data_IF_846553308299
#
_entry.id   IF_846553308299
#
_cell.length_a   1.000
_cell.length_b   1.000
_cell.length_c   1.000
_cell.angle_alpha   90.00
_cell.angle_beta   90.00
_cell.angle_gamma   90.00
#
_symmetry.space_group_name_H-M   'P 1'
#
loop_
_entity.id
_entity.type
_entity.pdbx_description
1 polymer ?
#
# COMPACT_ATOMS: atom_id res chain seq x y z
N UNK A 1 17.48 14.77 2.79
CA UNK A 1 15.70 14.63 2.43
C UNK A 1 15.51 13.32 2.70
N UNK A 2 15.54 12.82 1.87
CA UNK A 2 14.95 11.23 1.91
C UNK A 2 14.34 10.50 3.06
N UNK A 3 14.66 11.01 4.53
CA UNK A 3 14.39 9.68 5.69
C UNK A 3 12.91 9.69 6.50
N UNK A 4 12.88 11.36 6.34
CA UNK A 4 11.43 11.95 7.11
C UNK A 4 10.11 12.02 5.95
N UNK A 5 10.40 12.59 5.08
CA UNK A 5 8.78 12.51 3.88
C UNK A 5 8.77 10.99 3.47
N UNK A 6 9.42 10.22 3.70
CA UNK A 6 9.36 8.85 3.48
C UNK A 6 8.55 8.18 4.76
N UNK A 7 9.16 8.57 6.10
CA UNK A 7 8.05 7.51 6.89
C UNK A 7 7.33 8.84 7.09
N UNK A 8 6.89 9.75 7.26
CA UNK A 8 5.49 10.32 7.38
C UNK A 8 4.54 9.69 5.93
N UNK A 9 5.13 9.92 4.92
CA UNK A 9 4.21 9.30 3.46
C UNK A 9 3.65 7.93 4.04
N UNK A 10 4.79 6.94 4.39
CA UNK A 10 4.49 5.52 4.69
C UNK A 10 3.21 5.49 6.22
N UNK A 11 3.38 6.33 6.73
CA UNK A 11 2.38 5.86 7.93
C UNK A 11 0.98 6.58 7.31
N UNK A 12 1.00 7.54 7.03
CA UNK A 12 -0.01 8.08 6.23
C UNK A 12 -0.71 7.35 5.32
N UNK A 13 0.17 6.66 4.46
CA UNK A 13 -0.56 5.28 3.45
C UNK A 13 -1.42 4.16 4.63
N UNK A 14 -0.33 3.91 5.83
CA UNK A 14 -0.72 3.16 6.84
C UNK A 14 -1.87 2.89 7.58
N UNK A 15 -2.23 4.35 7.71
CA UNK A 15 -3.04 4.58 8.71
C UNK A 15 -4.45 4.67 8.32
N UNK A 16 -4.83 4.23 6.37
CA UNK A 16 -5.61 4.01 5.79
C UNK A 16 -6.40 2.71 6.31
N UNK A 17 -5.36 1.79 5.87
CA UNK A 17 -5.40 0.18 5.92
C UNK A 17 -5.32 -0.07 7.20
N UNK A 18 -4.67 0.35 8.32
CA UNK A 18 -4.72 -0.06 9.90
C UNK A 18 -6.59 0.11 10.38
N UNK A 19 -7.01 1.54 10.23
CA UNK A 19 -8.17 1.52 10.38
C UNK A 19 -9.35 0.84 9.80
N UNK A 20 -9.32 0.36 8.34
CA UNK A 20 -9.88 -0.71 7.61
C UNK A 20 -9.50 -1.64 8.20
N UNK A 21 -8.91 -2.31 8.54
CA UNK A 21 -8.53 -3.68 8.84
C UNK A 21 -9.02 -4.13 10.16
N UNK A 22 -8.89 -3.36 11.37
CA UNK A 22 -9.06 -3.11 12.11
C UNK A 22 -10.59 -3.33 12.45
N UNK A 23 -11.18 -2.53 11.42
CA UNK A 23 -12.81 -2.69 11.32
C UNK A 23 -13.33 -3.37 10.72
N UNK A 24 -12.78 -4.33 10.08
CA UNK A 24 -13.30 -6.04 9.65
C UNK A 24 -12.92 -6.86 10.48
N UNK A 25 -11.88 -6.70 11.81
CA UNK A 25 -11.88 -7.65 12.78
C UNK A 25 -12.77 -7.18 13.60
N UNK A 26 -13.20 -6.21 13.98
CA UNK A 26 -14.57 -5.76 14.69
C UNK A 26 -15.66 -6.08 14.46
N UNK A 27 -16.15 -5.87 12.96
CA UNK A 27 -17.15 -6.09 12.14
C UNK A 27 -17.00 -7.35 11.54
N UNK A 28 -16.90 -8.40 11.62
CA UNK A 28 -16.33 -9.26 10.84
C UNK A 28 -17.83 -9.65 10.14
N UNK A 29 -18.19 -10.07 11.10
CA UNK A 29 -19.84 -10.74 10.63
C UNK A 29 -20.48 -10.18 9.09
N UNK A 30 -20.52 -8.61 9.86
CA UNK A 30 -21.20 -7.47 8.76
C UNK A 30 -20.61 -7.43 7.74
N UNK A 31 -18.89 -7.52 7.83
CA UNK A 31 -18.27 -7.27 6.53
C UNK A 31 -18.43 -8.34 5.67
N UNK A 32 -18.68 -9.82 6.14
CA UNK A 32 -18.74 -11.34 5.96
C UNK A 32 -19.73 -11.59 4.44
N UNK A 33 -21.19 -10.57 5.20
CA UNK A 33 -22.28 -10.63 4.74
C UNK A 33 -22.47 -9.39 4.05
N UNK A 34 -21.62 -8.35 3.51
CA UNK A 34 -21.64 -7.42 2.88
C UNK A 34 -20.63 -7.75 1.46
N UNK A 35 -19.74 -8.42 2.02
CA UNK A 35 -19.00 -9.21 0.57
C UNK A 35 -19.68 -10.25 -0.36
N UNK A 36 -20.94 -10.97 0.92
CA UNK A 36 -21.43 -11.75 -0.23
C UNK A 36 -22.74 -10.74 -1.03
N UNK A 37 -22.80 -10.07 -0.84
CA UNK A 37 -23.98 -9.11 -2.01
C UNK A 37 -23.11 -8.66 -2.39
N UNK A 38 -22.14 -8.44 -3.12
CA UNK A 38 -21.01 -8.17 -3.86
C UNK A 38 -20.82 -9.33 -4.79
N UNK A 39 -21.16 -10.57 -4.63
CA UNK A 39 -20.51 -11.12 -5.22
C UNK A 39 -19.24 -11.97 -5.14
N UNK A 40 -18.36 -11.58 -3.84
CA UNK A 40 -17.15 -12.21 -3.38
C UNK A 40 -17.19 -13.40 -3.08
N UNK A 41 -16.49 -14.41 -4.10
CA UNK A 41 -16.21 -15.91 -3.61
C UNK A 41 -15.86 -16.36 -2.88
N UNK A 42 -16.68 -17.10 -1.56
CA UNK A 42 -16.06 -17.49 -0.01
C UNK A 42 -16.18 -16.54 0.50
N UNK A 43 -16.82 -15.52 0.86
CA UNK A 43 -16.60 -14.38 1.73
C UNK A 43 -15.82 -14.08 3.25
N UNK A 44 -16.08 -15.39 3.90
CA UNK A 44 -15.01 -15.31 5.05
C UNK A 44 -13.97 -15.87 4.94
N UNK A 45 -13.41 -16.58 4.12
CA UNK A 45 -12.14 -16.95 4.01
C UNK A 45 -11.64 -15.78 3.30
N UNK A 46 -11.98 -15.07 1.88
CA UNK A 46 -12.05 -13.47 1.60
C UNK A 46 -11.70 -12.75 2.49
N UNK A 47 -12.24 -12.43 3.50
CA UNK A 47 -12.10 -11.49 4.30
C UNK A 47 -10.79 -12.11 5.37
N UNK A 48 -10.54 -12.80 5.81
CA UNK A 48 -9.63 -13.07 6.27
C UNK A 48 -8.05 -12.84 5.58
N UNK A 49 -8.54 -13.13 4.55
CA UNK A 49 -7.35 -12.58 3.42
C UNK A 49 -7.01 -11.54 3.20
N UNK A 50 -8.32 -10.51 3.41
CA UNK A 50 -7.95 -9.12 3.11
C UNK A 50 -7.82 -8.95 4.37
N UNK A 51 -7.62 -9.46 5.54
CA UNK A 51 -7.36 -8.67 6.83
C UNK A 51 -5.89 -8.97 6.94
N UNK A 52 -4.95 -9.82 6.34
CA UNK A 52 -3.86 -10.45 6.46
C UNK A 52 -2.93 -9.40 5.40
N UNK A 53 -3.94 -9.23 4.50
CA UNK A 53 -3.28 -8.13 3.40
C UNK A 53 -3.40 -6.73 4.04
N UNK A 54 -3.94 -6.40 4.41
CA UNK A 54 -4.18 -5.03 5.25
C UNK A 54 -3.39 -4.82 6.47
N UNK A 55 -3.49 -5.65 7.22
CA UNK A 55 -2.65 -5.56 8.71
C UNK A 55 -0.65 -6.20 8.29
N UNK A 56 -1.05 -6.81 7.94
CA UNK A 56 0.52 -7.67 7.35
C UNK A 56 1.06 -6.71 6.56
N UNK A 57 0.43 -6.26 5.64
CA UNK A 57 0.98 -5.31 4.88
C UNK A 57 1.54 -3.96 5.44
N UNK A 58 0.54 -3.09 6.02
CA UNK A 58 0.80 -2.15 6.90
C UNK A 58 2.48 -2.49 7.95
N UNK A 59 2.24 -3.84 8.72
CA UNK A 59 3.16 -4.09 9.57
C UNK A 59 4.76 -3.86 8.47
N UNK A 60 4.86 -4.72 7.13
CA UNK A 60 5.76 -4.56 6.66
C UNK A 60 5.87 -3.46 6.02
N UNK A 61 5.08 -2.56 5.54
CA UNK A 61 5.17 -1.23 4.85
C UNK A 61 6.06 -0.14 5.92
N UNK A 62 5.57 0.06 7.13
CA UNK A 62 6.51 0.51 8.08
C UNK A 62 8.01 -0.03 8.51
N UNK A 63 8.50 -1.14 8.50
CA UNK A 63 9.65 -1.66 8.38
C UNK A 63 10.61 -1.11 6.67
N UNK A 64 12.02 -1.08 7.44
CA UNK A 64 13.15 -0.54 6.28
C UNK A 64 13.35 -1.29 5.19
N UNK A 65 13.33 -2.97 5.37
CA UNK A 65 13.57 -3.99 4.35
C UNK A 65 12.77 -4.38 3.89
N UNK A 66 11.50 -4.59 4.27
CA UNK A 66 9.89 -5.32 3.95
C UNK A 66 9.13 -4.27 2.97
N UNK A 67 9.28 -2.87 3.12
CA UNK A 67 8.45 -1.98 2.58
C UNK A 67 8.05 -2.15 1.22
N UNK A 68 8.69 -2.19 0.65
CA UNK A 68 8.68 -3.08 -1.39
C UNK A 68 7.12 -4.14 -0.80
N UNK A 69 7.76 -4.88 -0.08
CA UNK A 69 6.80 -6.25 -0.09
C UNK A 69 5.37 -6.13 0.47
N UNK A 70 5.39 -5.03 1.29
CA UNK A 70 4.16 -4.32 2.19
C UNK A 70 3.56 -3.71 1.49
N UNK A 71 3.90 -2.93 0.09
CA UNK A 71 3.59 -2.22 -0.66
C UNK A 71 3.09 -2.44 -1.78
N UNK A 72 3.21 -3.82 -2.06
CA UNK A 72 2.70 -4.41 -2.78
C UNK A 72 1.38 -5.64 -2.51
N UNK A 73 1.46 -5.73 -1.39
CA UNK A 73 0.57 -6.40 -0.64
C UNK A 73 -0.96 -5.80 -0.70
N UNK A 74 -0.84 -4.20 -0.15
CA UNK A 74 -1.59 -3.09 0.45
C UNK A 74 -2.05 -2.78 -1.50
N UNK A 75 -1.36 -2.84 -2.27
CA UNK A 75 -1.72 -2.16 -3.77
C UNK A 75 -2.68 -3.97 -4.25
N UNK A 76 -2.50 -4.72 -3.90
CA UNK A 76 -3.35 -6.21 -4.51
C UNK A 76 -4.60 -6.01 -3.51
N UNK A 77 -4.47 -5.74 -2.60
CA UNK A 77 -5.99 -5.54 -1.68
C UNK A 77 -6.85 -4.12 -2.54
N UNK A 78 -6.15 -3.20 -2.37
CA UNK A 78 -6.86 -1.76 -2.77
C UNK A 78 -7.48 -2.09 -4.36
N UNK A 79 -6.78 -2.81 -5.15
CA UNK A 79 -6.86 -3.10 -6.53
C UNK A 79 -8.61 -4.09 -6.67
N UNK A 80 -8.23 -5.33 -5.52
CA UNK A 80 -9.56 -5.77 -5.50
C UNK A 80 -10.63 -5.43 -4.86
N UNK A 81 -10.50 -4.47 -3.42
CA UNK A 81 -11.53 -3.75 -2.84
C UNK A 81 -12.32 -2.79 -4.21
N UNK A 82 -11.19 -2.13 -5.12
CA UNK A 82 -11.68 -1.28 -5.70
C UNK A 82 -13.11 -1.69 -6.52
N UNK A 83 -12.21 -3.11 -7.59
CA UNK A 83 -13.13 -3.88 -8.80
C UNK A 83 -14.60 -4.38 -7.91
N UNK A 84 -14.46 -4.95 -6.68
CA UNK A 84 -16.15 -5.08 -5.99
C UNK A 84 -16.60 -4.38 -5.31
N UNK A 85 -16.47 -3.24 -5.10
CA UNK A 85 -16.96 -2.26 -4.49
C UNK A 85 -17.39 -1.03 -4.54
N UNK A 86 -16.47 -0.80 -6.28
CA UNK A 86 -16.32 0.99 -6.65
C UNK A 86 -16.53 0.77 -7.97
N UNK A 87 -17.51 -0.10 -8.87
CA UNK A 87 -17.35 0.31 -10.43
C UNK A 87 -19.16 0.40 -10.65
N UNK A 88 -19.61 1.28 -9.83
CA UNK A 88 -20.85 1.78 -10.38
C UNK A 88 -20.67 3.44 -10.77
N UNK A 89 -20.50 3.70 -12.14
CA UNK A 89 -19.90 4.70 -11.83
C UNK A 89 -21.73 5.73 -12.18
N UNK A 90 -22.35 5.61 -11.88
CA UNK A 90 -23.72 6.05 -11.55
C UNK A 90 -23.27 6.81 -10.32
N UNK A 91 -23.27 6.10 -9.54
CA UNK A 91 -22.98 6.38 -7.81
C UNK A 91 -21.93 7.58 -8.00
N UNK A 92 -22.11 8.73 -7.78
CA UNK A 92 -20.62 9.84 -7.00
C UNK A 92 -19.87 9.22 -6.24
N UNK A 93 -20.32 9.01 -5.14
CA UNK A 93 -19.63 8.07 -4.18
C UNK A 93 -19.12 7.27 -4.55
N UNK A 94 -19.14 6.21 -5.31
CA UNK A 94 -18.20 4.92 -5.84
C UNK A 94 -17.23 5.45 -6.44
N UNK A 95 -17.50 6.38 -7.30
CA UNK A 95 -16.86 7.06 -8.29
C UNK A 95 -15.70 7.87 -7.66
N UNK A 96 -15.83 8.64 -6.68
CA UNK A 96 -14.99 9.28 -5.57
C UNK A 96 -14.05 7.73 -5.09
N UNK A 97 -14.56 7.08 -4.23
CA UNK A 97 -13.79 6.23 -3.48
C UNK A 97 -12.74 5.34 -4.54
N UNK A 98 -13.18 4.99 -5.75
CA UNK A 98 -12.14 4.57 -6.89
C UNK A 98 -11.16 5.35 -7.14
N UNK A 99 -11.52 6.66 -7.36
CA UNK A 99 -10.32 7.35 -7.45
C UNK A 99 -9.24 7.75 -6.37
N UNK A 100 -10.29 8.21 -5.07
CA UNK A 100 -9.25 7.70 -4.04
C UNK A 100 -8.60 6.36 -3.79
N UNK A 101 -8.98 5.59 -4.54
CA UNK A 101 -7.94 4.00 -4.20
C UNK A 101 -6.90 3.92 -5.08
N UNK A 102 -7.00 5.03 -6.64
CA UNK A 102 -6.07 4.86 -7.90
C UNK A 102 -5.15 5.93 -6.51
N UNK A 103 -5.73 6.77 -6.01
CA UNK A 103 -4.06 7.76 -5.93
C UNK A 103 -3.23 6.89 -4.78
N UNK A 104 -4.10 6.05 -3.92
CA UNK A 104 -3.47 5.22 -3.10
C UNK A 104 -2.67 4.34 -3.32
N UNK A 105 -2.94 3.75 -4.54
CA UNK A 105 -1.94 2.80 -5.16
C UNK A 105 -0.87 3.38 -5.94
N UNK A 106 -0.83 4.71 -6.65
CA UNK A 106 -0.47 5.28 -6.89
C UNK A 106 0.92 5.91 -5.64
N UNK A 107 0.17 6.25 -4.83
CA UNK A 107 1.48 6.40 -3.65
C UNK A 107 2.18 4.87 -2.85
N UNK A 108 1.58 3.97 -3.12
CA UNK A 108 2.19 2.78 -2.90
C UNK A 108 3.03 2.52 -3.96
N UNK A 109 2.84 2.68 -4.98
CA UNK A 109 4.28 2.51 -6.27
C UNK A 109 5.19 3.66 -5.59
N UNK A 110 5.26 4.63 -5.60
CA UNK A 110 6.06 5.03 -5.48
C UNK A 110 7.29 4.57 -4.13
N UNK A 111 6.58 4.15 -3.32
CA UNK A 111 7.44 3.43 -2.01
C UNK A 111 7.91 2.28 -2.91
N UNK A 112 7.38 1.41 -3.12
CA UNK A 112 8.18 0.52 -4.44
C UNK A 112 9.37 0.35 -4.94
N UNK A 113 9.51 2.10 -5.57
CA UNK A 113 10.70 2.93 -6.09
C UNK A 113 11.78 3.13 -5.05
N UNK A 114 11.31 3.61 -4.01
CA UNK A 114 12.38 3.90 -2.66
C UNK A 114 13.39 3.26 -2.75
N UNK A 115 14.42 3.35 -3.23
CA UNK A 115 15.34 3.07 -2.67
C UNK A 115 16.90 4.06 -1.45
N UNK A 116 16.76 3.86 -0.21
CA UNK A 116 17.21 5.55 0.47
C UNK A 116 18.47 4.58 -0.11
N UNK A 117 19.28 5.57 -0.04
CA UNK A 117 20.92 5.44 -0.32
C UNK A 117 21.67 5.82 0.69
N UNK A 118 22.40 4.90 1.24
CA UNK A 118 23.19 4.83 2.63
C UNK A 118 24.12 5.74 2.85
N UNK A 119 24.09 6.82 3.19
CA UNK A 119 24.87 7.48 3.80
C UNK A 119 26.50 7.67 3.93
N UNK A 120 26.82 6.55 3.70
CA UNK A 120 28.13 5.89 4.17
C UNK A 120 28.19 5.00 3.04
N UNK A 121 28.02 4.87 1.72
CA UNK A 121 28.19 4.18 0.49
C UNK A 121 29.40 5.29 -0.13
N UNK A 122 29.95 4.88 -1.01
CA UNK A 122 31.20 5.48 -1.36
C UNK A 122 30.43 5.40 -3.38
N UNK A 123 28.90 5.39 -3.48
CA UNK A 123 28.15 6.21 -4.52
C UNK A 123 27.23 6.58 -4.18
N UNK A 124 27.12 7.79 -3.31
CA UNK A 124 26.09 8.93 -2.87
C UNK A 124 26.82 10.35 -3.19
N UNK A 125 26.86 10.90 -4.33
CA UNK A 125 27.37 12.10 -4.84
C UNK A 125 26.26 13.28 -3.81
N UNK A 126 26.63 13.22 -2.60
CA UNK A 126 25.38 14.32 -1.60
C UNK A 126 25.41 15.62 -2.11
N UNK A 127 26.21 16.53 -3.37
CA UNK A 127 25.59 17.54 -4.16
C UNK A 127 24.63 17.64 -4.60
N UNK A 128 23.74 17.21 -5.42
CA UNK A 128 22.84 17.37 -6.26
C UNK A 128 21.45 16.87 -6.09
N UNK A 129 21.09 16.05 -4.67
CA UNK A 129 19.83 15.40 -4.54
C UNK A 129 19.34 14.19 -5.33
N UNK A 130 19.90 13.74 -6.68
CA UNK A 130 19.30 12.81 -7.68
C UNK A 130 19.62 11.46 -7.39
N UNK A 131 18.76 10.74 -6.61
CA UNK A 131 18.66 9.58 -6.63
C UNK A 131 19.88 8.28 -6.77
N UNK A 132 19.35 7.03 -6.38
CA UNK A 132 20.41 5.76 -6.34
C UNK A 132 20.22 5.33 -7.83
N UNK A 133 21.54 5.03 -7.91
CA UNK A 133 21.38 4.43 -9.27
C UNK A 133 20.99 3.11 -9.22
N UNK A 134 20.05 2.68 -9.95
CA UNK A 134 19.81 1.06 -10.22
C UNK A 134 20.65 -0.09 -9.78
N UNK A 135 20.10 -0.53 -9.09
CA UNK A 135 21.15 -2.35 -8.62
C UNK A 135 21.86 -2.94 -9.78
N UNK A 136 22.20 -2.33 -10.78
CA UNK A 136 23.08 -2.87 -11.76
C UNK A 136 23.92 -2.24 -12.36
N UNK A 137 24.54 -1.07 -11.85
CA UNK A 137 26.32 -0.67 -12.56
C UNK A 137 26.78 -0.03 -11.76
N UNK A 138 28.21 -0.91 -12.12
CA UNK A 138 29.50 -0.55 -11.12
C UNK A 138 29.86 0.79 -10.50
N UNK A 139 29.85 0.69 -9.69
CA UNK A 139 30.37 2.09 -9.27
C UNK A 139 32.21 2.13 -9.90
N UNK A 140 32.40 2.64 -10.76
CA UNK A 140 33.60 2.54 -11.58
C UNK A 140 34.56 3.72 -9.91
N UNK A 141 36.09 2.79 -10.68
CA UNK A 141 37.07 3.18 -9.77
C UNK A 141 37.70 4.03 -10.53
#
# INVERSE_FOLDING_TARGET
MCKHTTIIAKVFLALLFLMSGIGKITNFSQTATGMEAVGVPLPKISLVIAIILELGGVALLLTKKHAKIGAWMLILFTVLASLFYHLDFTDKMQTIALLKNLAVIGGLLLVTKVSCCKKNSTCCNTKNNTYCKEDNKKCCK
#
